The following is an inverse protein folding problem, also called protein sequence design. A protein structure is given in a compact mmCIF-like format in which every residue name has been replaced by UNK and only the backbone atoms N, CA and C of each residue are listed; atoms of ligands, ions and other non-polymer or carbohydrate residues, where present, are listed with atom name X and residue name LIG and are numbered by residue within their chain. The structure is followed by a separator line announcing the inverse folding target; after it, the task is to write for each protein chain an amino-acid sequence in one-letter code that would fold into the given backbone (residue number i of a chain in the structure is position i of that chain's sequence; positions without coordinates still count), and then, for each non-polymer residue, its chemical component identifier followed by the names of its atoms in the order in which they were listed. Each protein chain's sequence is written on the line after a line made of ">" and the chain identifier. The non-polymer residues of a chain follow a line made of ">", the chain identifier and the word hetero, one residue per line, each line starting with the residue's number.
data_IF_310429787847
#
_entry.id   IF_310429787847
#
_cell.length_a   1.000
_cell.length_b   1.000
_cell.length_c   1.000
_cell.angle_alpha   90.00
_cell.angle_beta   90.00
_cell.angle_gamma   90.00
#
_symmetry.space_group_name_H-M   'P 1'
#
loop_
_entity.id
_entity.type
_entity.pdbx_description
1 polymer ?
#
# COMPACT_ATOMS: atom_id res chain seq x y z
N UNK A 1 5.24 -14.48 -26.45
CA UNK A 1 5.59 -14.74 -25.32
C UNK A 1 5.63 -14.68 -24.31
N UNK A 2 4.49 -14.02 -23.15
CA UNK A 2 4.38 -13.23 -22.25
C UNK A 2 5.10 -14.04 -21.16
N UNK A 3 6.50 -13.88 -20.70
CA UNK A 3 7.12 -14.22 -19.61
C UNK A 3 6.21 -14.15 -18.27
N UNK A 4 5.36 -15.11 -17.40
CA UNK A 4 5.04 -14.92 -16.53
C UNK A 4 5.70 -14.52 -15.38
N UNK A 5 6.10 -13.60 -14.76
CA UNK A 5 7.19 -12.92 -14.12
C UNK A 5 6.48 -13.36 -12.72
N UNK A 6 6.70 -14.66 -12.08
CA UNK A 6 6.49 -15.48 -10.89
C UNK A 6 7.50 -14.36 -9.78
N UNK A 7 6.52 -13.20 -9.13
CA UNK A 7 7.23 -12.64 -7.97
C UNK A 7 6.87 -13.26 -6.77
N UNK A 8 7.83 -13.90 -5.85
CA UNK A 8 7.38 -14.18 -4.87
C UNK A 8 7.26 -12.95 -3.67
N UNK A 9 6.02 -12.52 -3.21
CA UNK A 9 5.71 -11.67 -2.20
C UNK A 9 6.79 -11.91 -1.23
N UNK A 10 7.18 -10.96 -0.17
CA UNK A 10 8.09 -11.00 0.78
C UNK A 10 7.24 -11.26 2.19
N UNK A 11 5.75 -10.84 1.48
CA UNK A 11 5.53 -11.09 2.95
C UNK A 11 3.89 -12.60 2.88
N UNK A 12 4.37 -13.43 4.24
CA UNK A 12 3.50 -14.48 4.39
C UNK A 12 2.61 -13.95 5.47
N UNK A 13 1.05 -14.24 5.69
CA UNK A 13 0.38 -13.95 6.47
C UNK A 13 0.47 -14.79 7.61
N UNK A 14 1.36 -14.70 8.73
CA UNK A 14 1.31 -15.42 9.85
C UNK A 14 0.21 -15.56 10.94
N UNK A 15 -1.00 -15.29 10.70
CA UNK A 15 -2.40 -15.65 11.30
C UNK A 15 -3.51 -15.33 10.24
N UNK A 16 -4.73 -15.89 10.41
CA UNK A 16 -5.48 -16.38 10.09
C UNK A 16 -6.04 -14.87 9.95
N UNK A 17 -6.21 -13.65 10.83
CA UNK A 17 -6.67 -12.41 10.80
C UNK A 17 -6.32 -11.94 9.52
N UNK A 18 -5.04 -11.47 9.26
CA UNK A 18 -4.20 -10.61 8.91
C UNK A 18 -4.21 -11.17 6.85
N UNK A 19 -4.44 -12.86 7.10
CA UNK A 19 -4.72 -13.42 5.58
C UNK A 19 -6.41 -13.43 5.03
N UNK A 20 -6.81 -13.52 6.23
CA UNK A 20 -8.30 -12.54 5.95
C UNK A 20 -8.41 -11.56 5.70
N UNK A 21 -7.97 -10.35 6.17
CA UNK A 21 -7.86 -9.43 5.65
C UNK A 21 -7.54 -8.68 4.60
N UNK A 22 -6.27 -9.20 4.15
CA UNK A 22 -5.74 -9.05 2.81
C UNK A 22 -6.59 -9.95 1.53
N UNK A 23 -7.22 -11.11 2.04
CA UNK A 23 -8.02 -11.58 0.77
C UNK A 23 -9.91 -11.05 0.82
N UNK A 24 -9.94 -10.57 1.85
CA UNK A 24 -11.44 -9.29 1.38
C UNK A 24 -11.60 -8.81 0.48
N UNK A 25 -12.78 -8.89 -0.19
CA UNK A 25 -13.09 -8.09 -1.48
C UNK A 25 -14.11 -6.66 -1.25
N UNK A 26 -14.71 -6.85 -0.11
CA UNK A 26 -15.21 -5.58 0.79
C UNK A 26 -14.90 -4.54 0.08
N UNK A 27 -15.84 -3.69 -0.22
CA UNK A 27 -15.72 -2.02 -0.65
C UNK A 27 -15.13 -1.34 0.59
N UNK A 28 -15.24 -1.77 1.82
CA UNK A 28 -14.45 -1.20 3.09
C UNK A 28 -14.22 -2.12 3.66
N UNK A 29 -12.82 -2.28 4.08
CA UNK A 29 -12.23 -3.49 5.39
C UNK A 29 -11.71 -2.48 6.53
N UNK A 30 -11.88 -3.00 7.46
CA UNK A 30 -10.64 -2.38 8.83
C UNK A 30 -10.47 -3.72 9.68
N UNK A 31 -8.82 -3.69 9.38
CA UNK A 31 -8.01 -4.29 10.56
C UNK A 31 -7.92 -3.88 11.92
N UNK A 32 -8.74 -4.23 12.75
CA UNK A 32 -8.16 -3.54 14.04
C UNK A 32 -7.44 -4.74 15.25
N UNK A 33 -7.03 -4.28 16.14
CA UNK A 33 -6.00 -5.20 16.85
C UNK A 33 -5.06 -4.22 17.86
N UNK A 34 -4.52 -5.44 18.62
CA UNK A 34 -3.29 -4.80 19.70
C UNK A 34 -2.32 -4.18 18.66
N UNK A 35 -1.88 -3.39 19.48
CA UNK A 35 -0.11 -3.01 19.29
C UNK A 35 0.77 -4.37 18.81
N UNK A 36 1.58 -3.91 17.72
CA UNK A 36 2.06 -4.96 17.34
C UNK A 36 1.42 -6.17 16.49
N UNK A 37 -0.29 -6.19 15.94
CA UNK A 37 -0.73 -7.55 15.78
C UNK A 37 -0.23 -7.07 14.09
N UNK A 38 0.55 -6.50 13.01
CA UNK A 38 1.23 -6.59 12.16
C UNK A 38 0.29 -6.12 11.21
N UNK A 39 -0.77 -5.08 11.93
CA UNK A 39 -1.83 -4.35 10.99
C UNK A 39 -1.20 -3.53 9.92
N UNK A 40 0.07 -2.44 9.92
CA UNK A 40 0.20 -2.18 8.70
C UNK A 40 0.83 -3.32 7.79
N UNK A 41 1.95 -3.78 8.24
CA UNK A 41 2.18 -4.98 7.28
C UNK A 41 0.93 -5.68 6.45
N UNK A 42 -0.13 -5.68 7.09
CA UNK A 42 -1.29 -6.59 6.25
C UNK A 42 -2.06 -5.23 5.44
N UNK A 43 -1.97 -4.04 6.21
CA UNK A 43 -2.41 -2.69 4.95
C UNK A 43 -1.46 -2.81 3.56
N UNK A 44 -0.51 -2.90 3.98
CA UNK A 44 0.56 -2.67 2.86
C UNK A 44 0.34 -3.53 1.77
N UNK A 45 0.06 -5.05 1.86
CA UNK A 45 0.18 -6.22 1.44
C UNK A 45 -0.84 -6.49 0.46
N UNK A 46 -2.24 -5.27 1.13
CA UNK A 46 -3.33 -5.73 0.77
C UNK A 46 -3.43 -4.59 -0.87
N UNK A 47 -2.34 -3.58 -0.11
CA UNK A 47 -2.42 -2.58 -0.88
C UNK A 47 -1.87 -3.11 -2.56
N UNK A 48 -0.32 -3.33 -1.77
CA UNK A 48 0.41 -4.26 -3.00
C UNK A 48 -0.28 -5.22 -4.12
N UNK A 49 -1.32 -6.19 -3.30
CA UNK A 49 -2.39 -7.20 -3.90
C UNK A 49 -3.06 -6.39 -4.84
N UNK A 50 -3.93 -5.39 -4.52
CA UNK A 50 -4.78 -4.21 -5.40
C UNK A 50 -4.24 -3.97 -6.08
N UNK A 51 -3.01 -3.43 -6.61
CA UNK A 51 -1.87 -2.95 -7.36
C UNK A 51 -1.33 -3.84 -8.35
N UNK A 52 -1.04 -5.40 -7.91
CA UNK A 52 -0.95 -5.91 -8.98
C UNK A 52 -2.09 -6.74 -9.56
N UNK A 53 -3.55 -7.10 -8.81
CA UNK A 53 -4.63 -7.89 -9.43
C UNK A 53 -4.90 -6.50 -10.52
N UNK A 54 -5.05 -5.49 -9.71
CA UNK A 54 -5.12 -4.54 -11.30
C UNK A 54 -4.31 -3.40 -11.36
N UNK A 55 -3.51 -3.69 -13.07
CA UNK A 55 -2.62 -3.14 -13.34
C UNK A 55 -2.97 -1.54 -13.84
N UNK A 56 -1.73 -0.67 -13.95
CA UNK A 56 -2.36 0.50 -13.65
C UNK A 56 -2.83 1.43 -13.11
N UNK A 57 -2.96 0.82 -12.09
CA UNK A 57 -3.83 1.32 -10.76
C UNK A 57 -2.91 2.20 -10.21
N UNK A 58 -3.95 3.54 -9.66
CA UNK A 58 -3.76 4.43 -8.79
C UNK A 58 -4.04 3.90 -7.16
N UNK A 59 -3.68 4.05 -6.21
CA UNK A 59 -3.56 3.58 -5.08
C UNK A 59 -2.85 4.61 -3.57
N UNK A 60 -3.58 5.11 -3.08
CA UNK A 60 -3.17 5.73 -1.35
C UNK A 60 -3.11 5.08 -0.39
N UNK A 61 -1.97 4.90 0.18
CA UNK A 61 -1.65 4.65 1.48
C UNK A 61 -1.24 5.85 2.37
N UNK A 62 -1.78 6.16 3.59
CA UNK A 62 -1.70 7.11 4.29
C UNK A 62 -1.57 6.74 5.32
N UNK A 63 -1.65 7.71 6.36
CA UNK A 63 -1.41 7.94 7.88
C UNK A 63 -2.03 9.32 8.34
N UNK A 64 -2.69 9.30 9.67
CA UNK A 64 -2.57 10.43 10.12
C UNK A 64 -1.74 12.01 9.80
N UNK A 65 -0.63 11.36 9.75
CA UNK A 65 0.78 12.58 9.63
C UNK A 65 1.95 12.36 9.22
N UNK A 66 2.05 12.98 8.13
CA UNK A 66 3.13 12.50 6.88
C UNK A 66 4.75 12.44 6.97
N UNK A 67 5.06 13.09 8.25
CA UNK A 67 6.39 12.68 9.12
C UNK A 67 6.30 11.75 9.41
N UNK A 68 5.38 10.94 10.15
CA UNK A 68 5.75 9.74 10.90
C UNK A 68 5.17 8.36 9.83
N UNK A 69 4.87 8.56 8.57
CA UNK A 69 4.76 7.47 7.36
C UNK A 69 5.75 7.21 6.75
N UNK A 70 6.97 8.13 6.85
CA UNK A 70 8.24 7.89 5.99
C UNK A 70 8.91 6.50 7.19
N UNK A 71 9.10 6.75 8.42
CA UNK A 71 10.13 5.51 9.32
C UNK A 71 8.94 4.38 10.11
N UNK A 72 7.58 4.47 9.42
CA UNK A 72 6.38 3.68 9.56
C UNK A 72 6.41 2.83 8.38
N UNK A 73 5.21 3.19 7.69
CA UNK A 73 4.29 2.62 6.48
C UNK A 73 4.91 2.85 5.18
N UNK A 74 5.43 3.37 5.21
CA UNK A 74 6.89 3.14 4.22
C UNK A 74 7.43 2.11 3.91
N UNK A 75 8.28 2.56 5.28
CA UNK A 75 9.72 1.14 5.50
C UNK A 75 8.94 0.02 5.72
N UNK A 76 7.95 -0.27 6.61
CA UNK A 76 7.04 -1.43 6.02
C UNK A 76 6.90 -2.14 4.43
N UNK A 77 6.51 -0.90 3.76
CA UNK A 77 5.93 -1.28 2.55
C UNK A 77 7.72 -1.79 1.73
N UNK A 78 8.66 -1.01 2.08
CA UNK A 78 9.99 -1.40 0.75
C UNK A 78 10.72 -2.69 1.88
N UNK A 79 10.41 -2.71 2.99
CA UNK A 79 11.60 -3.66 3.54
C UNK A 79 11.08 -5.13 3.51
N UNK A 80 9.95 -4.98 4.18
CA UNK A 80 8.94 -6.60 4.47
C UNK A 80 7.61 -6.77 3.54
N UNK A 81 7.27 -5.92 2.72
CA UNK A 81 6.11 -6.62 1.53
C UNK A 81 6.57 -6.28 0.77
N UNK A 82 6.70 -5.20 -0.11
CA UNK A 82 7.24 -5.15 -2.38
C UNK A 82 9.00 -5.85 -2.20
N UNK A 83 8.83 -6.59 -2.67
CA UNK A 83 10.00 -7.35 -3.71
C UNK A 83 10.41 -5.65 -4.93
N UNK A 84 12.01 -5.78 -4.40
CA UNK A 84 12.22 -4.57 -4.90
C UNK A 84 12.34 -4.91 -6.79
N UNK A 85 12.34 -5.77 -6.99
CA UNK A 85 12.30 -6.26 -8.70
C UNK A 85 10.84 -5.87 -8.95
N UNK A 86 9.80 -5.77 -7.92
CA UNK A 86 8.17 -5.05 -8.39
C UNK A 86 8.63 -3.23 -8.69
N UNK A 87 9.28 -2.97 -8.38
CA UNK A 87 9.95 -1.23 -8.25
C UNK A 87 10.43 -0.81 -9.40
N UNK A 88 9.60 -0.05 -10.31
CA UNK A 88 10.15 0.54 -11.28
C UNK A 88 10.83 1.47 -11.11
N UNK A 89 10.07 2.25 -10.61
CA UNK A 89 10.58 3.73 -9.88
C UNK A 89 10.00 3.78 -8.32
N UNK A 90 10.91 4.67 -7.74
CA UNK A 90 10.34 5.52 -6.21
C UNK A 90 10.97 7.11 -6.16
N UNK A 91 10.13 7.92 -6.32
CA UNK A 91 10.17 9.65 -6.15
C UNK A 91 10.19 9.23 -4.67
N UNK A 92 11.05 9.69 -3.60
CA UNK A 92 11.40 9.98 -2.74
C UNK A 92 10.68 11.28 -2.03
N UNK A 93 10.97 12.44 -2.98
CA UNK A 93 10.70 13.50 -2.64
C UNK A 93 8.63 13.35 -2.56
N UNK A 94 7.91 13.44 -3.71
CA UNK A 94 6.39 12.73 -3.36
C UNK A 94 6.38 11.66 -2.62
N UNK A 95 6.80 11.07 -2.56
CA UNK A 95 6.44 9.39 -1.52
C UNK A 95 5.70 8.52 -2.78
N UNK A 96 5.90 8.76 -3.97
CA UNK A 96 5.75 8.14 -4.73
C UNK A 96 6.21 6.81 -5.59
N UNK A 97 5.41 5.25 -5.52
CA UNK A 97 6.55 3.76 -6.13
C UNK A 97 5.23 4.04 -7.22
N UNK A 98 6.19 3.88 -8.10
CA UNK A 98 5.94 3.09 -9.61
C UNK A 98 6.33 1.86 -9.51
N UNK A 99 5.33 0.53 -10.14
CA UNK A 99 5.42 -0.65 -10.22
C UNK A 99 5.44 -1.27 -11.82
N UNK A 100 6.78 -2.34 -11.42
CA UNK A 100 6.70 -2.83 -13.47
C UNK A 100 5.72 -3.09 -13.83
N UNK A 101 4.32 -3.26 -13.60
CA UNK A 101 3.18 -2.97 -14.22
C UNK A 101 2.42 -2.07 -14.48
N UNK A 102 3.04 -0.71 -14.19
CA UNK A 102 2.25 0.49 -14.14
C UNK A 102 1.78 0.80 -12.92
N UNK A 103 1.12 0.18 -12.20
CA UNK A 103 0.68 0.58 -10.82
C UNK A 103 1.20 1.57 -10.35
N UNK A 104 0.45 2.16 -9.60
CA UNK A 104 1.47 3.47 -8.93
C UNK A 104 0.62 3.23 -7.35
N UNK A 105 1.62 3.80 -6.02
CA UNK A 105 1.57 4.28 -4.45
C UNK A 105 1.96 5.18 -4.29
N UNK A 106 0.91 5.82 -4.24
CA UNK A 106 0.97 7.08 -3.03
C UNK A 106 1.44 7.24 -1.64
N UNK A 107 2.30 7.53 -0.92
CA UNK A 107 2.64 7.44 0.45
C UNK A 107 2.12 8.84 0.96
N UNK A 108 1.30 9.26 1.28
CA UNK A 108 0.65 10.42 1.72
C UNK A 108 -0.16 10.84 3.22
N UNK A 109 0.13 11.80 4.03
CA UNK A 109 0.01 12.28 5.18
C UNK A 109 -1.51 12.50 4.74
N UNK A 110 -2.64 12.72 6.12
CA UNK A 110 -3.70 13.03 6.03
C UNK A 110 -3.92 14.54 6.78
N UNK A 111 -2.83 14.90 7.01
CA UNK A 111 -2.49 16.88 7.90
C UNK A 111 -2.77 17.29 6.35
N UNK A 112 -2.67 17.28 5.20
CA UNK A 112 -2.53 17.86 4.20
C UNK A 112 -3.02 18.14 3.50
N UNK A 113 -4.73 18.17 3.70
CA UNK A 113 -5.44 17.82 2.96
C UNK A 113 -5.58 18.62 0.95
N UNK A 114 -5.03 19.53 1.13
CA UNK A 114 -4.73 19.99 -0.71
C UNK A 114 -4.62 19.55 -1.80
N UNK A 115 -3.17 18.43 -1.24
CA UNK A 115 -2.87 17.67 -1.62
C UNK A 115 -3.47 16.41 -2.21
N UNK A 116 -4.33 15.82 -1.23
CA UNK A 116 -5.40 15.12 -1.28
C UNK A 116 -6.55 15.38 -2.59
N UNK A 117 -6.69 16.64 -2.21
CA UNK A 117 -8.21 17.02 -3.05
C UNK A 117 -7.60 16.93 -4.60
N UNK A 118 -6.16 16.97 -5.35
CA UNK A 118 -5.60 17.52 -6.12
C UNK A 118 -5.27 15.67 -6.63
N UNK A 119 -5.30 14.63 -5.78
CA UNK A 119 -5.22 13.09 -6.61
C UNK A 119 -6.35 12.68 -6.95
N UNK A 120 -7.58 13.11 -6.73
CA UNK A 120 -9.08 12.62 -6.76
C UNK A 120 -9.05 12.93 -8.25
N UNK A 121 -8.97 13.97 -8.81
CA UNK A 121 -8.86 14.24 -10.72
C UNK A 121 -8.45 13.07 -11.56
N UNK A 122 -7.58 12.53 -10.94
CA UNK A 122 -7.32 10.96 -11.43
C UNK A 122 -7.57 9.63 -11.45
N UNK A 123 -8.39 9.68 -10.52
CA UNK A 123 -8.85 8.41 -10.29
C UNK A 123 -8.76 7.72 -8.99
N UNK A 124 -8.68 7.06 -8.40
CA UNK A 124 -8.30 6.43 -6.78
C UNK A 124 -8.72 5.22 -6.72
N UNK A 125 -7.72 4.09 -7.32
CA UNK A 125 -8.60 2.57 -7.01
C UNK A 125 -8.37 2.05 -6.08
N UNK A 126 -7.85 2.24 -4.99
CA UNK A 126 -7.93 2.08 -3.42
C UNK A 126 -7.26 3.08 -2.50
N UNK A 127 -7.79 3.56 -1.15
CA UNK A 127 -7.46 3.88 -0.18
C UNK A 127 -7.19 3.13 0.98
N UNK A 128 -5.86 3.03 1.66
CA UNK A 128 -5.89 2.28 2.90
C UNK A 128 -5.33 3.34 3.62
N UNK A 129 -5.85 3.52 5.47
CA UNK A 129 -5.84 4.55 6.47
C UNK A 129 -4.99 3.67 7.04
N UNK A 130 -3.62 3.56 7.30
CA UNK A 130 -2.42 3.24 8.60
C UNK A 130 -2.77 4.05 9.79
N UNK A 131 -3.23 3.66 10.53
CA UNK A 131 -3.39 4.56 12.04
C UNK A 131 -4.21 5.33 12.17
N UNK A 132 -5.78 5.37 12.31
CA UNK A 132 -6.49 6.19 12.00
C UNK A 132 -7.25 6.79 13.20
N UNK A 133 -6.32 6.52 14.36
CA UNK A 133 -6.18 7.00 16.02
C UNK A 133 -5.75 8.44 15.72
#
# INVERSE_FOLDING_TARGET
>A
MVTETKVELVWNPINQPQDGFVADKGSRSIFSGAFGAGKTIALCAKGLKLSLDYPKNYGLICRKVRATLGQTTLKTFLELVCPRELIANYNKSEGLITLTNGSQILFGGLDDPLKLGSMGAGGIGFVAIDEAI
#
